data_IF_744583050089
#
_entry.id   IF_744583050089
#
_cell.length_a   1.000
_cell.length_b   1.000
_cell.length_c   1.000
_cell.angle_alpha   90.00
_cell.angle_beta   90.00
_cell.angle_gamma   90.00
#
_symmetry.space_group_name_H-M   'P 1'
#
loop_
_entity.id
_entity.type
_entity.pdbx_description
1 polymer ?
#
# COMPACT_ATOMS: atom_id res chain seq x y z
N UNK A 1 66.95 31.07 6.49
CA UNK A 1 66.10 29.91 6.78
C UNK A 1 64.51 30.88 7.30
N UNK A 2 63.91 30.75 6.23
CA UNK A 2 62.50 30.96 6.11
C UNK A 2 61.88 30.61 7.12
N UNK A 3 60.99 30.95 8.02
CA UNK A 3 60.09 30.44 9.36
C UNK A 3 58.86 30.49 8.22
N UNK A 4 58.08 29.25 8.48
CA UNK A 4 57.23 28.98 7.69
C UNK A 4 55.93 29.41 8.63
N UNK A 5 55.35 30.21 7.96
CA UNK A 5 53.50 30.92 8.34
C UNK A 5 52.80 29.58 8.24
N UNK A 6 53.15 28.65 8.72
CA UNK A 6 51.88 27.71 8.97
C UNK A 6 50.84 27.71 10.01
N UNK A 7 51.09 28.03 10.70
CA UNK A 7 50.17 28.46 11.85
C UNK A 7 48.34 29.32 11.57
N UNK A 8 48.71 30.39 10.63
CA UNK A 8 47.66 31.21 10.36
C UNK A 8 46.76 30.35 9.35
N UNK A 9 47.63 29.57 8.16
CA UNK A 9 47.09 28.88 7.41
C UNK A 9 45.94 27.92 7.33
N UNK A 10 46.22 27.19 8.68
CA UNK A 10 45.60 25.98 8.92
C UNK A 10 44.22 26.52 9.77
N UNK A 11 44.69 27.94 10.76
CA UNK A 11 43.72 28.27 11.57
C UNK A 11 42.54 29.26 10.29
N UNK A 12 42.94 28.97 9.39
CA UNK A 12 42.16 29.72 8.23
C UNK A 12 41.34 28.81 7.78
N UNK A 13 41.78 26.95 7.57
CA UNK A 13 41.27 26.34 6.68
C UNK A 13 40.50 25.34 7.91
N UNK A 14 40.47 25.62 9.25
CA UNK A 14 39.42 25.18 10.50
C UNK A 14 38.28 25.99 10.51
N UNK A 15 38.56 27.37 10.14
CA UNK A 15 37.38 28.15 10.11
C UNK A 15 36.35 28.35 8.92
N UNK A 16 36.84 27.64 7.85
CA UNK A 16 36.18 27.53 6.69
C UNK A 16 35.46 25.95 6.98
N UNK A 17 35.83 25.04 7.55
CA UNK A 17 35.21 24.12 7.70
C UNK A 17 34.03 23.92 8.63
N UNK A 18 34.15 24.91 9.65
CA UNK A 18 32.89 25.44 10.76
C UNK A 18 32.03 26.26 10.10
N UNK A 19 32.04 26.74 9.44
CA UNK A 19 31.06 28.00 8.42
C UNK A 19 29.93 26.85 7.92
N UNK A 20 30.99 25.85 6.69
CA UNK A 20 30.01 24.57 6.08
C UNK A 20 29.48 23.93 6.77
N UNK A 21 29.54 23.89 7.72
CA UNK A 21 28.69 22.99 8.60
C UNK A 21 27.82 23.16 9.41
N UNK A 22 27.01 24.27 9.32
CA UNK A 22 25.80 25.25 9.76
C UNK A 22 24.79 25.55 8.38
N UNK A 23 24.94 25.09 7.05
CA UNK A 23 24.01 25.11 6.49
C UNK A 23 22.94 24.20 6.28
N UNK A 24 22.42 23.54 6.77
CA UNK A 24 21.14 22.71 6.64
C UNK A 24 20.02 23.99 6.91
N UNK A 25 19.86 24.04 5.81
CA UNK A 25 18.05 24.66 5.25
C UNK A 25 17.52 23.92 5.90
N UNK A 26 16.41 24.43 6.31
CA UNK A 26 15.15 23.45 7.24
C UNK A 26 14.70 22.93 6.15
N UNK A 27 14.30 21.53 5.69
CA UNK A 27 13.50 20.85 4.45
C UNK A 27 12.12 21.69 5.02
N UNK A 28 11.96 22.09 3.74
CA UNK A 28 10.02 22.40 3.50
C UNK A 28 9.68 21.01 4.01
N UNK A 29 8.52 20.95 5.02
CA UNK A 29 7.61 19.87 5.50
C UNK A 29 7.49 19.38 4.11
N UNK A 30 7.69 18.09 3.99
CA UNK A 30 7.04 17.39 2.34
C UNK A 30 5.42 16.96 3.06
N UNK A 31 4.90 17.67 2.23
CA UNK A 31 3.44 17.06 2.11
C UNK A 31 3.10 15.59 1.28
N UNK A 32 3.32 14.83 2.05
CA UNK A 32 3.20 13.67 1.43
C UNK A 32 1.11 13.34 0.98
N UNK A 33 0.76 13.02 -0.54
CA UNK A 33 -0.15 12.35 -0.59
C UNK A 33 -0.80 10.97 -0.53
N UNK A 34 -1.53 10.73 0.69
CA UNK A 34 -1.94 9.61 0.82
C UNK A 34 -3.53 9.09 -0.13
N UNK A 35 -3.45 8.57 -0.74
CA UNK A 35 -5.22 7.86 -1.47
C UNK A 35 -5.65 6.88 -0.88
N UNK A 36 -6.43 6.48 -0.29
CA UNK A 36 -7.21 5.41 0.30
C UNK A 36 -8.23 4.92 -0.36
N UNK A 37 -7.90 3.64 -0.82
CA UNK A 37 -9.15 3.24 -1.93
C UNK A 37 -9.51 1.87 -0.84
N UNK A 38 -10.98 1.64 -1.16
CA UNK A 38 -11.44 0.64 0.36
C UNK A 38 -12.40 -0.09 -0.65
N UNK A 39 -13.23 -1.18 -0.15
CA UNK A 39 -14.05 -1.96 -0.69
C UNK A 39 -14.66 -3.05 0.63
N UNK A 40 -15.65 -3.53 0.63
CA UNK A 40 -16.13 -3.80 2.26
C UNK A 40 -17.63 -4.78 1.44
N UNK A 41 -17.58 -6.03 2.07
CA UNK A 41 -19.12 -7.13 1.67
C UNK A 41 -18.37 -7.77 0.13
N UNK A 42 -18.25 -7.98 0.38
CA UNK A 42 -17.44 -8.42 -1.11
C UNK A 42 -18.52 -9.88 -1.46
N UNK A 43 -18.58 -10.52 -0.49
CA UNK A 43 -19.42 -11.74 -0.36
C UNK A 43 -19.18 -12.57 -1.44
N UNK A 44 -18.16 -12.96 -1.76
CA UNK A 44 -17.92 -14.14 -2.94
C UNK A 44 -17.78 -13.92 -4.41
N UNK A 45 -17.83 -12.67 -4.67
CA UNK A 45 -18.32 -11.63 -5.78
C UNK A 45 -17.03 -11.61 -6.53
N UNK A 46 -15.94 -12.45 -6.74
CA UNK A 46 -15.33 -12.73 -7.95
C UNK A 46 -15.29 -12.22 -9.13
N UNK A 47 -15.94 -13.36 -10.16
CA UNK A 47 -16.68 -12.78 -10.88
C UNK A 47 -17.71 -12.01 -11.64
N UNK A 48 -17.77 -10.90 -12.58
CA UNK A 48 -19.04 -10.24 -12.67
C UNK A 48 -20.34 -11.28 -12.83
N UNK A 49 -21.47 -10.65 -12.59
CA UNK A 49 -22.67 -11.01 -12.62
C UNK A 49 -23.32 -11.79 -14.18
N UNK A 50 -24.18 -11.59 -14.43
CA UNK A 50 -25.25 -12.00 -15.37
C UNK A 50 -25.01 -10.66 -16.31
N UNK A 51 -24.62 -9.62 -15.97
CA UNK A 51 -25.29 -8.34 -16.35
C UNK A 51 -24.18 -7.77 -16.83
N UNK A 52 -22.86 -8.55 -16.62
CA UNK A 52 -21.49 -7.64 -17.04
C UNK A 52 -20.88 -6.86 -15.72
N UNK A 53 -21.71 -6.94 -14.70
CA UNK A 53 -20.83 -5.68 -13.86
C UNK A 53 -20.05 -6.70 -12.73
N UNK A 54 -19.36 -5.53 -11.78
CA UNK A 54 -18.22 -5.70 -11.12
C UNK A 54 -17.40 -6.70 -11.82
N UNK A 55 -16.92 -7.75 -10.97
CA UNK A 55 -16.10 -8.71 -11.05
C UNK A 55 -14.74 -7.93 -10.26
N UNK A 56 -13.45 -8.90 -10.03
CA UNK A 56 -11.87 -8.71 -9.56
C UNK A 56 -11.56 -8.28 -10.82
N UNK A 57 -11.56 -8.85 -11.86
CA UNK A 57 -10.77 -8.37 -12.80
C UNK A 57 -11.01 -6.88 -13.61
N UNK A 58 -12.31 -6.41 -13.83
CA UNK A 58 -12.84 -4.89 -13.90
C UNK A 58 -12.56 -4.63 -12.44
N UNK A 59 -12.20 -4.60 -11.19
CA UNK A 59 -11.94 -4.04 -10.55
C UNK A 59 -10.55 -3.61 -10.36
N UNK A 60 -9.87 -4.98 -10.85
CA UNK A 60 -7.53 -4.75 -11.04
C UNK A 60 -7.51 -3.55 -12.00
N UNK A 61 -8.12 -3.85 -13.19
CA UNK A 61 -7.82 -2.24 -14.17
C UNK A 61 -8.17 -1.10 -13.55
N UNK A 62 -9.13 -0.83 -12.91
CA UNK A 62 -9.71 0.73 -11.94
C UNK A 62 -8.47 0.45 -10.99
N UNK A 63 -8.24 -0.24 -10.11
CA UNK A 63 -7.12 -0.10 -9.31
C UNK A 63 -5.82 0.34 -9.99
N UNK A 64 -5.28 -0.40 -10.80
CA UNK A 64 -4.26 0.08 -11.17
C UNK A 64 -4.09 1.44 -12.31
N UNK A 65 -5.41 1.53 -13.12
CA UNK A 65 -5.25 3.15 -13.52
C UNK A 65 -5.37 4.31 -12.57
N UNK A 66 -5.60 4.12 -11.12
CA UNK A 66 -5.83 4.85 -9.95
C UNK A 66 -4.15 4.82 -9.75
N UNK A 67 -3.78 3.93 -9.12
CA UNK A 67 -2.54 3.83 -9.05
C UNK A 67 -1.21 4.82 -9.68
N UNK A 68 -1.76 4.24 -10.81
CA UNK A 68 -0.73 5.29 -11.80
C UNK A 68 -0.72 6.21 -12.18
N UNK A 69 -2.13 6.75 -11.63
CA UNK A 69 -2.34 8.60 -11.92
C UNK A 69 -1.59 9.13 -10.38
N UNK A 70 -2.10 8.14 -9.11
CA UNK A 70 -1.56 8.69 -8.51
C UNK A 70 0.31 8.71 -7.98
N UNK A 71 0.90 7.81 -8.80
CA UNK A 71 2.10 7.80 -8.75
C UNK A 71 2.69 8.58 -9.92
N UNK A 72 2.45 9.07 -10.65
CA UNK A 72 2.18 10.10 -11.69
C UNK A 72 2.42 11.21 -11.07
N UNK A 73 1.93 11.69 -9.81
CA UNK A 73 1.44 13.23 -9.08
C UNK A 73 2.28 12.83 -7.88
N UNK A 74 3.48 11.99 -7.59
CA UNK A 74 4.35 11.68 -6.68
C UNK A 74 3.37 11.15 -5.34
N UNK A 75 2.11 10.57 -5.25
CA UNK A 75 1.12 10.67 -4.34
C UNK A 75 1.37 9.04 -4.15
N UNK A 76 0.96 8.24 -3.16
CA UNK A 76 0.75 6.91 -2.37
C UNK A 76 -0.68 6.36 -2.44
N UNK A 77 -1.11 4.93 -2.80
CA UNK A 77 -2.05 4.68 -2.84
C UNK A 77 -1.91 3.45 -1.94
N UNK A 78 -2.90 3.36 -0.75
CA UNK A 78 -3.14 2.47 0.42
C UNK A 78 -4.70 1.41 -0.05
N UNK A 79 -4.86 0.39 -0.26
CA UNK A 79 -5.87 -0.55 -0.75
C UNK A 79 -6.53 -1.31 0.60
N UNK A 80 -7.73 -1.00 1.19
CA UNK A 80 -8.29 -1.99 2.39
C UNK A 80 -9.54 -2.63 1.87
N UNK A 81 -9.72 -3.23 2.93
CA UNK A 81 -10.78 -4.26 2.97
C UNK A 81 -11.52 -4.25 4.23
N UNK A 82 -12.90 -3.76 4.29
CA UNK A 82 -13.90 -3.76 5.46
C UNK A 82 -14.11 -5.46 6.30
N UNK A 83 -13.61 -6.34 5.16
CA UNK A 83 -14.39 -7.35 5.19
C UNK A 83 -15.54 -8.25 4.84
N UNK A 84 -15.85 -9.28 5.19
CA UNK A 84 -16.96 -10.13 4.86
C UNK A 84 -16.62 -10.73 3.09
N UNK A 85 -15.49 -11.19 2.78
CA UNK A 85 -16.03 -11.84 1.41
C UNK A 85 -16.35 -13.22 1.37
N UNK A 86 -16.45 -13.65 2.72
CA UNK A 86 -17.01 -14.98 2.55
C UNK A 86 -18.34 -15.00 2.62
N UNK A 87 -19.19 -16.03 2.02
CA UNK A 87 -20.55 -16.78 2.08
C UNK A 87 -21.30 -15.17 1.02
N UNK A 88 -22.04 -16.05 -0.07
CA UNK A 88 -22.64 -15.36 -1.07
C UNK A 88 -22.79 -15.08 -2.15
N UNK A 89 -22.00 -16.36 -2.58
CA UNK A 89 -21.88 -16.94 -4.16
C UNK A 89 -21.22 -18.25 -4.46
N UNK A 90 -22.70 -19.15 -4.70
CA UNK A 90 -22.35 -20.19 -4.80
C UNK A 90 -20.79 -20.76 -5.39
N UNK A 91 -20.24 -20.33 -6.06
CA UNK A 91 -18.53 -20.62 -6.80
C UNK A 91 -17.93 -20.29 -6.05
N UNK A 92 -17.85 -19.49 -5.22
CA UNK A 92 -16.73 -19.18 -4.37
C UNK A 92 -16.80 -19.69 -2.72
N UNK A 93 -18.25 -20.15 -2.62
CA UNK A 93 -18.68 -20.58 -1.09
C UNK A 93 -18.05 -21.81 -0.89
N UNK A 94 -18.53 -22.84 -2.20
CA UNK A 94 -17.92 -23.83 -2.58
C UNK A 94 -16.38 -24.17 -2.41
N UNK A 95 -15.72 -23.21 -2.68
CA UNK A 95 -14.58 -23.30 -2.76
C UNK A 95 -13.82 -22.44 -1.70
N UNK A 96 -14.40 -22.42 -0.18
CA UNK A 96 -13.75 -21.47 0.52
C UNK A 96 -13.40 -20.13 0.24
N UNK A 97 -14.31 -19.47 -0.60
CA UNK A 97 -13.87 -18.39 -1.18
C UNK A 97 -12.32 -17.97 -1.63
N UNK A 98 -11.80 -19.26 -1.98
CA UNK A 98 -10.01 -19.00 -2.30
C UNK A 98 -10.04 -18.58 -3.46
N UNK A 99 -10.99 -17.94 -4.74
CA UNK A 99 -10.65 -17.46 -6.08
C UNK A 99 -10.51 -15.98 -5.45
N UNK A 100 -11.58 -15.55 -4.61
CA UNK A 100 -11.87 -14.39 -3.61
C UNK A 100 -10.43 -13.45 -3.63
N UNK A 101 -9.71 -14.51 -2.42
CA UNK A 101 -8.50 -14.35 -1.66
C UNK A 101 -7.37 -14.03 -2.42
N UNK A 102 -7.26 -14.90 -3.56
CA UNK A 102 -6.44 -14.84 -4.07
C UNK A 102 -6.52 -13.52 -5.40
N UNK A 103 -7.41 -13.36 -5.37
CA UNK A 103 -7.85 -12.08 -6.48
C UNK A 103 -7.46 -10.70 -5.83
N UNK A 104 -8.01 -11.01 -4.54
CA UNK A 104 -7.20 -9.72 -3.70
C UNK A 104 -6.14 -9.75 -3.75
N UNK A 105 -5.12 -10.73 -3.86
CA UNK A 105 -3.98 -10.87 -3.71
C UNK A 105 -3.21 -10.20 -4.72
N UNK A 106 -3.94 -10.49 -6.00
CA UNK A 106 -3.62 -10.42 -7.05
C UNK A 106 -3.96 -8.71 -7.41
N UNK A 107 -5.12 -7.95 -6.45
CA UNK A 107 -5.18 -7.08 -6.73
C UNK A 107 -4.89 -5.69 -5.73
N UNK A 108 -3.41 -6.33 -5.21
CA UNK A 108 -2.87 -5.83 -3.79
C UNK A 108 -3.30 -4.67 -3.29
N UNK A 109 -4.53 -5.62 -2.02
CA UNK A 109 -5.06 -5.06 -0.76
C UNK A 109 -3.81 -5.03 -0.08
N UNK A 110 -3.61 -4.01 0.93
CA UNK A 110 -2.53 -3.86 1.99
C UNK A 110 -3.17 -4.58 3.07
N UNK A 111 -4.32 -4.45 3.66
CA UNK A 111 -5.07 -4.51 4.66
C UNK A 111 -6.71 -5.22 4.36
N UNK A 112 -7.13 -6.09 5.22
CA UNK A 112 -8.50 -6.29 5.32
C UNK A 112 -9.08 -6.98 6.97
N UNK A 113 -9.89 -5.75 7.56
CA UNK A 113 -10.36 -6.13 8.32
C UNK A 113 -11.58 -7.46 8.65
N UNK A 114 -11.61 -8.46 9.47
CA UNK A 114 -11.98 -9.32 9.71
C UNK A 114 -13.85 -9.20 9.86
N UNK A 115 -14.48 -9.38 9.15
CA UNK A 115 -16.25 -10.03 9.06
C UNK A 115 -16.50 -10.63 9.62
N UNK A 116 -17.97 -10.60 10.03
CA UNK A 116 -18.63 -11.61 10.45
C UNK A 116 -18.74 -12.67 9.60
N UNK A 117 -18.88 -12.67 8.43
CA UNK A 117 -18.44 -13.84 7.43
C UNK A 117 -17.30 -14.86 7.39
N UNK A 118 -16.49 -14.18 8.32
CA UNK A 118 -15.32 -14.86 7.91
C UNK A 118 -15.10 -15.88 9.06
N UNK A 119 -16.08 -15.86 9.76
CA UNK A 119 -16.50 -17.09 11.03
C UNK A 119 -17.59 -18.04 10.85
N UNK A 120 -18.41 -18.05 9.16
CA UNK A 120 -19.38 -19.34 8.64
C UNK A 120 -18.90 -20.50 8.79
N UNK A 121 -17.36 -20.17 8.15
CA UNK A 121 -16.34 -21.62 8.38
C UNK A 121 -15.80 -22.21 9.51
N UNK A 122 -15.60 -22.98 9.77
CA UNK A 122 -14.34 -23.85 10.33
C UNK A 122 -13.32 -22.53 10.50
N UNK A 123 -12.71 -21.98 12.29
CA UNK A 123 -11.32 -21.72 11.73
C UNK A 123 -9.80 -21.92 11.28
N UNK A 124 -9.91 -23.34 11.09
CA UNK A 124 -9.06 -23.69 9.94
C UNK A 124 -8.96 -23.19 8.42
N UNK A 125 -10.51 -23.28 7.88
CA UNK A 125 -10.78 -22.25 7.26
C UNK A 125 -10.30 -21.10 6.83
N UNK A 126 -10.38 -20.16 7.74
CA UNK A 126 -10.28 -19.08 8.11
C UNK A 126 -8.54 -18.70 8.10
N UNK A 127 -7.88 -19.63 9.02
CA UNK A 127 -6.33 -19.97 9.15
C UNK A 127 -5.58 -20.19 7.30
N UNK A 128 -6.13 -20.94 6.28
CA UNK A 128 -6.29 -21.43 5.17
C UNK A 128 -6.27 -20.14 4.21
N UNK A 129 -7.19 -18.91 4.36
CA UNK A 129 -7.19 -17.66 3.89
C UNK A 129 -6.48 -16.83 4.18
N UNK A 130 -5.93 -17.08 5.26
CA UNK A 130 -4.75 -15.58 5.28
C UNK A 130 -3.41 -16.20 4.66
N UNK A 131 -3.44 -17.50 4.31
CA UNK A 131 -2.27 -17.81 3.11
C UNK A 131 -2.00 -17.74 2.27
N UNK A 132 -3.43 -17.22 1.48
CA UNK A 132 -4.19 -16.94 -0.43
C UNK A 132 -3.36 -15.44 -0.56
#
# INVERSE_FOLDING_TARGET
>A
MERFKLKPVLLALSSTIIIAGCSTTPSEPQTEQITILHTNDHHGRFWPNKYGEYGLAARKTLVDSIRTEVEAEGGVVLMLSGGDINTGVPESDLLDAEPDFKGMSLLGYDAMALGNHEFDNPLTVLQKQQQC
#
